data_IF_641260006280
#
_entry.id   IF_641260006280
#
_cell.length_a   1.000
_cell.length_b   1.000
_cell.length_c   1.000
_cell.angle_alpha   90.00
_cell.angle_beta   90.00
_cell.angle_gamma   90.00
#
_symmetry.space_group_name_H-M   'P 1'
#
loop_
_entity.id
_entity.type
_entity.pdbx_description
1 polymer ?
#
# COMPACT_ATOMS: atom_id res chain seq x y z
N UNK A 1 19.98 31.53 -40.25
CA UNK A 1 18.85 30.17 -40.11
C UNK A 1 18.96 29.47 -38.63
N UNK A 2 19.99 29.96 -37.82
CA UNK A 2 19.86 29.13 -36.27
C UNK A 2 18.87 30.00 -35.43
N UNK A 3 18.52 30.89 -35.46
CA UNK A 3 17.52 31.54 -34.54
C UNK A 3 16.24 30.80 -34.81
N UNK A 4 15.80 30.00 -35.67
CA UNK A 4 14.41 29.69 -35.90
C UNK A 4 14.22 28.21 -34.66
N UNK A 5 15.81 27.63 -34.99
CA UNK A 5 16.18 26.60 -34.06
C UNK A 5 16.18 26.36 -33.01
N UNK A 6 16.64 27.94 -32.44
CA UNK A 6 16.72 27.95 -31.27
C UNK A 6 15.14 28.31 -30.51
N UNK A 7 14.95 28.72 -30.94
CA UNK A 7 13.44 29.15 -30.53
C UNK A 7 12.22 27.60 -30.71
N UNK A 8 12.21 26.80 -31.50
CA UNK A 8 11.83 25.99 -31.46
C UNK A 8 12.41 24.36 -30.49
N UNK A 9 13.52 24.68 -30.03
CA UNK A 9 14.21 23.77 -28.92
C UNK A 9 13.60 24.58 -27.83
N UNK A 10 13.82 25.60 -27.39
CA UNK A 10 13.03 26.49 -26.03
C UNK A 10 11.60 25.74 -25.52
N UNK A 11 10.58 25.75 -27.23
CA UNK A 11 9.19 25.72 -26.82
C UNK A 11 9.11 24.45 -26.42
N UNK A 12 10.22 23.23 -27.13
CA UNK A 12 9.67 21.57 -26.68
C UNK A 12 10.22 21.91 -24.93
N UNK A 13 11.59 22.33 -24.74
CA UNK A 13 12.08 22.51 -23.35
C UNK A 13 10.71 22.72 -22.72
N UNK A 14 10.78 23.63 -22.80
CA UNK A 14 8.78 24.41 -22.03
C UNK A 14 7.88 23.63 -21.70
N UNK A 15 7.52 23.03 -23.25
CA UNK A 15 6.53 22.04 -23.25
C UNK A 15 6.57 20.60 -22.49
N UNK A 16 8.06 19.98 -22.46
CA UNK A 16 8.31 18.84 -21.62
C UNK A 16 8.55 19.41 -20.05
N UNK A 17 9.31 20.55 -19.90
CA UNK A 17 9.31 20.76 -18.58
C UNK A 17 7.60 21.05 -17.81
N UNK A 18 6.53 21.60 -18.31
CA UNK A 18 5.09 21.88 -17.67
C UNK A 18 4.59 20.32 -17.91
N UNK A 19 5.17 19.58 -18.92
CA UNK A 19 4.22 17.90 -18.57
C UNK A 19 4.47 17.46 -17.29
N UNK A 20 6.37 17.45 -17.21
CA UNK A 20 6.87 17.04 -16.05
C UNK A 20 6.15 17.12 -14.47
N UNK A 21 6.02 18.43 -14.58
CA UNK A 21 5.46 19.09 -13.40
C UNK A 21 3.75 18.25 -13.27
N UNK A 22 3.22 18.55 -14.45
CA UNK A 22 2.13 18.31 -14.24
C UNK A 22 1.47 16.80 -13.82
N UNK A 23 2.61 16.04 -14.31
CA UNK A 23 2.58 14.30 -13.64
C UNK A 23 2.93 14.32 -12.31
N UNK A 24 4.23 15.07 -11.97
CA UNK A 24 4.64 15.18 -10.44
C UNK A 24 3.36 15.74 -9.38
N UNK A 25 2.44 16.50 -9.85
CA UNK A 25 1.50 17.13 -9.33
C UNK A 25 0.45 16.20 -8.65
N UNK A 26 -0.25 14.88 -10.59
CA UNK A 26 -0.84 14.03 -10.08
C UNK A 26 -0.58 13.14 -9.46
N UNK A 27 1.20 12.32 -9.07
CA UNK A 27 1.49 11.40 -8.43
C UNK A 27 1.33 12.27 -7.26
N UNK A 28 2.05 13.07 -7.03
CA UNK A 28 1.47 13.49 -5.28
C UNK A 28 -0.05 13.68 -4.53
N UNK A 29 -0.63 14.26 -5.74
CA UNK A 29 -2.21 13.97 -5.38
C UNK A 29 -2.61 12.60 -5.13
N UNK A 30 -2.40 11.50 -5.57
CA UNK A 30 -2.91 10.45 -6.13
C UNK A 30 -1.93 9.51 -5.24
N UNK A 31 -0.73 9.59 -4.93
CA UNK A 31 -0.18 9.51 -3.55
C UNK A 31 -0.99 9.82 -2.19
N UNK A 32 -1.16 10.98 -1.78
CA UNK A 32 -1.84 11.55 -0.68
C UNK A 32 -3.09 10.70 -0.31
N UNK A 33 -4.00 10.84 -1.52
CA UNK A 33 -5.32 9.82 -1.55
C UNK A 33 -5.45 8.71 -1.44
N UNK A 34 -4.22 7.84 -1.68
CA UNK A 34 -3.84 6.14 -1.36
C UNK A 34 -3.47 6.51 -0.19
N UNK A 35 -2.49 7.02 0.59
CA UNK A 35 -2.33 6.72 2.16
C UNK A 35 -2.98 7.34 3.00
N UNK A 36 -3.99 8.26 2.57
CA UNK A 36 -5.21 8.55 3.33
C UNK A 36 -6.14 7.40 3.11
N UNK A 37 -6.61 6.90 2.49
CA UNK A 37 -7.13 5.29 2.31
C UNK A 37 -6.49 4.16 3.11
N UNK A 38 -5.36 4.04 3.04
CA UNK A 38 -4.18 3.13 3.42
C UNK A 38 -4.68 3.41 5.27
N UNK A 39 -4.41 4.69 4.93
CA UNK A 39 -4.66 4.68 7.08
C UNK A 39 -5.76 4.46 7.85
N UNK A 40 -6.83 4.81 7.08
CA UNK A 40 -8.15 4.97 7.20
C UNK A 40 -8.55 2.89 7.19
N UNK A 41 -8.11 2.21 6.24
CA UNK A 41 -8.33 0.98 6.16
C UNK A 41 -7.29 0.31 7.54
N UNK A 42 -6.39 0.89 7.48
CA UNK A 42 -5.50 -0.15 9.04
C UNK A 42 -5.92 0.32 10.21
N UNK A 43 -6.71 1.93 10.15
CA UNK A 43 -7.22 1.92 11.75
C UNK A 43 -8.33 1.11 11.56
N UNK A 44 -9.02 1.15 10.83
CA UNK A 44 -10.59 -0.02 11.19
C UNK A 44 -10.20 -1.62 11.33
N UNK A 45 -9.00 -2.24 11.04
CA UNK A 45 -8.43 -3.29 10.80
C UNK A 45 -8.14 -3.47 12.02
N UNK A 46 -7.41 -2.44 12.94
CA UNK A 46 -6.85 -2.63 14.00
C UNK A 46 -7.94 -2.30 14.79
N UNK A 47 -9.45 -1.66 14.74
CA UNK A 47 -10.21 -1.10 15.99
C UNK A 47 -10.90 -2.64 16.12
N UNK A 48 -11.20 -3.47 14.53
CA UNK A 48 -11.60 -4.59 14.66
C UNK A 48 -10.94 -5.45 15.13
N UNK A 49 -9.85 -5.80 14.98
CA UNK A 49 -9.44 -6.80 15.47
C UNK A 49 -9.27 -6.68 17.34
N UNK A 50 -8.79 -5.47 17.83
CA UNK A 50 -8.90 -4.32 19.30
C UNK A 50 -10.44 -4.83 20.12
N UNK A 51 -11.88 -5.89 19.29
CA UNK A 51 -12.90 -5.90 19.50
C UNK A 51 -13.33 -7.69 19.52
N UNK A 52 -11.86 -8.29 19.26
CA UNK A 52 -12.25 -9.51 19.28
C UNK A 52 -11.92 -9.92 20.05
N UNK A 53 -12.04 -11.35 20.48
CA UNK A 53 -11.29 -12.34 21.60
C UNK A 53 -10.09 -13.11 20.95
N UNK A 54 -9.29 -13.51 22.04
CA UNK A 54 -8.71 -14.79 21.63
C UNK A 54 -8.88 -16.13 22.20
N UNK A 55 -8.99 -16.98 20.69
CA UNK A 55 -9.40 -18.27 21.36
C UNK A 55 -7.28 -19.43 20.45
N UNK A 56 -7.93 -20.85 20.47
CA UNK A 56 -6.66 -21.95 20.44
C UNK A 56 -8.17 -22.46 19.41
N UNK A 57 -7.62 -22.17 18.06
CA UNK A 57 -8.77 -23.48 17.44
C UNK A 57 -7.55 -24.21 16.58
N UNK A 58 -8.49 -25.49 16.54
CA UNK A 58 -7.62 -27.03 15.96
C UNK A 58 -8.43 -27.16 14.54
N UNK A 59 -7.57 -27.47 13.62
CA UNK A 59 -7.93 -27.41 12.28
C UNK A 59 -8.37 -28.85 12.24
N UNK A 60 -9.41 -29.04 11.31
CA UNK A 60 -10.52 -30.17 11.36
C UNK A 60 -10.31 -30.45 9.83
N UNK A 61 -9.91 -29.79 8.73
CA UNK A 61 -9.69 -30.26 7.80
C UNK A 61 -9.61 -28.53 7.06
N UNK A 62 -8.81 -29.48 5.53
CA UNK A 62 -8.47 -28.14 4.37
C UNK A 62 -9.94 -27.86 3.88
N UNK A 63 -10.15 -26.78 3.43
CA UNK A 63 -11.59 -26.65 2.77
C UNK A 63 -10.80 -26.03 1.62
N UNK A 64 -11.12 -26.66 0.21
CA UNK A 64 -10.82 -26.45 -1.47
C UNK A 64 -9.81 -25.82 -1.63
N UNK A 65 -8.52 -26.46 -1.77
CA UNK A 65 -7.49 -25.45 -2.60
C UNK A 65 -6.98 -24.03 -2.64
N UNK A 66 -6.67 -23.59 -1.15
CA UNK A 66 -6.40 -22.26 -1.22
C UNK A 66 -6.03 -21.60 0.27
N UNK A 67 -5.67 -22.13 1.04
CA UNK A 67 -5.45 -21.64 2.56
C UNK A 67 -6.76 -21.16 3.28
N UNK A 68 -7.88 -21.71 2.90
CA UNK A 68 -9.10 -21.66 3.90
C UNK A 68 -9.15 -23.31 4.41
N UNK A 69 -9.65 -23.00 5.89
CA UNK A 69 -9.50 -24.27 6.52
C UNK A 69 -10.58 -24.48 7.84
N UNK A 70 -11.32 -25.83 7.54
CA UNK A 70 -12.09 -25.36 8.93
C UNK A 70 -11.83 -25.94 9.80
N UNK A 71 -12.00 -25.25 10.94
CA UNK A 71 -11.47 -25.33 12.66
C UNK A 71 -12.49 -25.33 13.63
N UNK A 72 -12.25 -25.91 14.28
CA UNK A 72 -12.95 -25.78 15.69
C UNK A 72 -11.87 -25.07 17.01
N UNK A 73 -13.24 -24.34 17.68
CA UNK A 73 -12.64 -23.62 18.64
C UNK A 73 -13.38 -23.64 19.85
N UNK A 74 -12.87 -23.55 21.36
CA UNK A 74 -14.03 -23.38 22.24
C UNK A 74 -14.10 -21.75 22.63
N UNK A 75 -15.13 -20.96 22.48
CA UNK A 75 -15.80 -20.56 23.27
C UNK A 75 -16.89 -19.88 24.05
N UNK A 76 -16.69 -19.43 25.22
CA UNK A 76 -18.03 -19.07 26.43
C UNK A 76 -18.25 -20.49 26.70
N UNK A 77 -17.33 -21.47 26.82
CA UNK A 77 -18.12 -22.85 27.47
C UNK A 77 -18.76 -23.90 26.07
N UNK A 78 -18.65 -23.22 25.41
CA UNK A 78 -19.40 -24.18 23.67
C UNK A 78 -18.15 -24.33 22.88
N UNK A 79 -18.22 -25.13 21.84
CA UNK A 79 -17.41 -25.68 20.32
C UNK A 79 -18.28 -25.05 19.50
N UNK A 80 -17.45 -24.07 18.78
CA UNK A 80 -17.80 -23.91 17.55
C UNK A 80 -17.32 -24.02 16.00
N UNK A 81 -17.45 -23.65 15.19
CA UNK A 81 -17.23 -24.04 13.97
C UNK A 81 -17.15 -22.94 13.22
N UNK A 82 -15.71 -22.87 12.81
CA UNK A 82 -15.91 -21.64 11.19
C UNK A 82 -14.67 -21.62 10.45
N UNK A 83 -15.20 -21.11 8.90
CA UNK A 83 -14.13 -21.25 8.38
C UNK A 83 -12.47 -20.13 8.26
N UNK A 84 -11.53 -20.74 8.38
CA UNK A 84 -10.47 -20.03 8.86
C UNK A 84 -9.13 -19.12 7.63
N UNK A 85 -9.46 -18.26 6.95
CA UNK A 85 -8.38 -18.10 5.47
C UNK A 85 -6.78 -17.86 6.24
N UNK A 86 -5.86 -18.73 6.01
CA UNK A 86 -4.62 -18.60 6.52
C UNK A 86 -3.73 -18.34 5.32
N UNK A 87 -2.89 -17.56 5.98
CA UNK A 87 -1.96 -16.99 4.45
C UNK A 87 -0.84 -17.15 4.83
N UNK A 88 0.06 -17.54 5.93
CA UNK A 88 0.80 -18.06 6.62
C UNK A 88 1.60 -19.46 6.29
N UNK A 89 0.75 -20.08 5.57
CA UNK A 89 1.67 -21.61 4.96
C UNK A 89 0.44 -21.99 5.07
N UNK A 90 0.77 -23.68 5.14
CA UNK A 90 -0.28 -24.82 5.25
C UNK A 90 -0.43 -25.14 6.71
N UNK A 91 -2.00 -25.39 6.67
CA UNK A 91 -1.86 -25.76 8.15
C UNK A 91 -2.27 -27.67 8.27
N UNK A 92 -2.38 -28.39 8.73
CA UNK A 92 -2.52 -29.86 8.85
C UNK A 92 -3.66 -30.09 9.61
N UNK A 93 -4.71 -31.16 8.93
CA UNK A 93 -5.26 -32.08 10.43
C UNK A 93 -5.11 -32.17 11.42
N UNK A 94 -5.75 -31.49 12.57
CA UNK A 94 -4.83 -31.29 14.09
C UNK A 94 -3.92 -30.23 14.38
N UNK A 95 -3.19 -29.74 13.30
CA UNK A 95 -2.59 -28.51 13.99
C UNK A 95 -3.60 -27.52 14.51
N UNK A 96 -3.14 -26.46 16.01
CA UNK A 96 -3.18 -25.54 16.33
C UNK A 96 -3.01 -24.36 16.07
N UNK A 97 -4.02 -23.27 16.04
CA UNK A 97 -3.64 -22.05 15.68
C UNK A 97 -4.32 -20.79 16.24
N UNK A 98 -3.38 -19.77 17.18
CA UNK A 98 -4.38 -18.72 17.76
C UNK A 98 -5.16 -18.16 16.45
N UNK A 99 -5.92 -17.79 16.79
CA UNK A 99 -7.31 -16.96 16.16
C UNK A 99 -7.98 -16.03 16.68
N UNK A 100 -8.33 -14.84 16.11
CA UNK A 100 -9.39 -13.75 17.07
C UNK A 100 -10.62 -14.32 16.38
N UNK A 101 -11.76 -13.91 17.04
CA UNK A 101 -13.19 -14.08 17.13
C UNK A 101 -13.81 -13.26 17.40
N UNK A 102 -14.95 -13.20 16.81
CA UNK A 102 -15.73 -11.99 17.04
C UNK A 102 -17.10 -12.82 18.12
N UNK A 103 -17.25 -11.92 19.35
CA UNK A 103 -17.80 -12.82 20.79
C UNK A 103 -19.50 -12.33 20.26
N UNK A 104 -19.68 -11.55 19.03
CA UNK A 104 -21.02 -11.46 18.84
C UNK A 104 -21.58 -11.98 17.61
N UNK A 105 -20.38 -12.48 16.75
CA UNK A 105 -20.38 -13.80 15.29
C UNK A 105 -19.27 -14.86 15.68
N UNK A 106 -19.61 -15.60 15.88
CA UNK A 106 -18.85 -16.95 16.40
C UNK A 106 -17.76 -17.35 15.02
N UNK A 107 -18.53 -17.16 13.73
CA UNK A 107 -18.46 -17.67 12.75
C UNK A 107 -17.09 -16.49 11.98
N UNK A 108 -16.93 -15.87 12.95
CA UNK A 108 -16.39 -14.45 12.09
C UNK A 108 -14.83 -14.58 12.37
N UNK A 109 -14.27 -15.32 12.48
CA UNK A 109 -12.82 -15.93 12.45
C UNK A 109 -11.72 -15.25 11.90
N UNK A 110 -10.60 -15.11 12.19
CA UNK A 110 -9.09 -14.69 11.39
C UNK A 110 -8.09 -14.87 11.91
N UNK A 111 -6.92 -14.78 11.56
CA UNK A 111 -5.37 -15.21 12.02
C UNK A 111 -5.39 -13.31 12.86
N UNK A 112 -4.63 -13.37 14.27
CA UNK A 112 -4.00 -12.28 14.94
C UNK A 112 -3.09 -11.48 13.50
N UNK A 113 -2.69 -12.29 12.65
CA UNK A 113 -1.72 -11.70 11.44
C UNK A 113 -2.42 -9.82 11.45
N UNK A 114 -1.74 -8.81 11.26
CA UNK A 114 -1.84 -7.38 10.35
C UNK A 114 -2.67 -8.00 8.98
N UNK A 115 -3.86 -7.70 8.64
CA UNK A 115 -4.46 -7.51 6.65
C UNK A 115 -3.32 -6.95 6.35
N UNK A 116 -3.05 -7.85 4.91
CA UNK A 116 -1.46 -7.27 4.26
C UNK A 116 -2.27 -6.15 3.30
N UNK A 117 -3.60 -6.28 3.16
CA UNK A 117 -3.91 -5.67 2.06
C UNK A 117 -3.75 -3.80 2.28
N UNK A 118 -3.85 -3.35 3.83
CA UNK A 118 -3.74 -1.89 4.09
C UNK A 118 -2.80 -1.90 4.53
N UNK A 119 -1.43 -2.44 4.63
CA UNK A 119 0.37 -2.50 4.54
C UNK A 119 0.48 -2.00 3.23
N UNK A 120 -0.24 -2.73 1.90
CA UNK A 120 0.04 -2.47 0.38
C UNK A 120 -0.15 -1.56 0.17
N UNK A 121 -1.53 -1.24 0.66
CA UNK A 121 -1.91 0.21 -0.13
C UNK A 121 -1.37 1.23 0.72
N UNK A 122 -0.66 1.33 1.94
CA UNK A 122 0.07 2.67 2.21
C UNK A 122 1.36 2.50 2.07
N UNK A 123 2.09 1.17 1.57
CA UNK A 123 3.49 1.01 0.67
C UNK A 123 3.47 1.74 -0.64
N UNK A 124 2.49 2.34 -1.48
CA UNK A 124 2.00 2.33 -2.54
C UNK A 124 1.47 3.60 -2.95
N UNK A 125 0.93 3.58 -1.98
CA UNK A 125 0.76 5.83 -1.30
C UNK A 125 2.29 6.27 -0.79
N UNK A 126 2.90 6.17 0.06
CA UNK A 126 4.38 6.31 0.14
C UNK A 126 5.04 6.28 -1.28
N UNK A 127 5.40 4.88 -2.19
CA UNK A 127 6.25 5.32 -3.44
C UNK A 127 5.74 6.21 -4.38
N UNK A 128 4.14 6.66 -4.41
CA UNK A 128 4.07 7.47 -5.20
C UNK A 128 3.78 9.13 -5.29
N UNK A 129 3.98 9.26 -3.53
CA UNK A 129 4.37 10.52 -3.14
C UNK A 129 6.06 10.82 -3.73
N UNK A 130 6.89 9.61 -3.19
CA UNK A 130 8.29 9.60 -3.24
C UNK A 130 8.93 9.83 -5.13
N UNK A 131 7.86 9.42 -5.49
CA UNK A 131 8.53 9.68 -7.56
C UNK A 131 7.26 10.78 -7.94
N UNK A 132 6.62 10.85 -7.15
CA UNK A 132 6.30 12.77 -7.64
C UNK A 132 6.85 13.93 -7.31
N UNK A 133 7.46 13.39 -5.87
CA UNK A 133 8.52 14.55 -5.36
C UNK A 133 10.00 14.53 -6.02
N UNK A 134 10.19 13.41 -6.67
CA UNK A 134 11.23 13.64 -7.17
C UNK A 134 11.13 13.73 -8.79
N UNK A 135 9.93 13.86 -9.26
CA UNK A 135 9.39 14.52 -10.69
C UNK A 135 9.60 15.81 -10.26
N UNK A 136 8.80 16.58 -9.14
CA UNK A 136 9.06 18.38 -9.17
C UNK A 136 10.58 18.38 -8.92
N UNK A 137 11.09 17.67 -8.53
CA UNK A 137 12.35 17.94 -8.11
C UNK A 137 13.10 18.29 -9.31
N UNK A 138 13.18 17.13 -10.32
CA UNK A 138 13.78 17.18 -11.23
C UNK A 138 13.77 18.19 -12.54
N UNK A 139 12.15 18.90 -12.17
CA UNK A 139 11.86 19.63 -12.94
C UNK A 139 12.88 20.84 -12.51
N UNK A 140 12.45 21.13 -10.93
CA UNK A 140 13.25 22.35 -10.54
C UNK A 140 14.55 22.50 -10.78
N UNK A 141 15.33 21.55 -10.96
CA UNK A 141 16.42 21.20 -10.88
C UNK A 141 16.85 21.74 -12.54
N UNK A 142 16.07 21.36 -13.77
CA UNK A 142 16.48 21.77 -14.93
C UNK A 142 16.23 23.14 -15.34
N UNK A 143 14.86 23.86 -14.75
CA UNK A 143 14.63 24.92 -14.98
C UNK A 143 15.51 26.03 -14.07
N UNK A 144 16.27 25.35 -13.17
CA UNK A 144 17.45 26.27 -12.65
C UNK A 144 18.59 26.18 -13.47
N UNK A 145 18.90 25.30 -14.42
CA UNK A 145 20.15 25.25 -15.49
C UNK A 145 19.33 25.80 -16.60
N UNK A 146 18.47 25.82 -16.80
CA UNK A 146 18.00 26.95 -18.22
C UNK A 146 17.86 28.02 -17.81
N UNK A 147 17.85 28.62 -16.18
CA UNK A 147 18.02 30.10 -16.36
C UNK A 147 19.09 30.47 -15.66
N UNK A 148 20.21 29.95 -15.64
CA UNK A 148 21.32 30.30 -15.26
C UNK A 148 22.81 29.62 -16.32
N UNK A 149 22.51 30.13 -17.57
CA UNK A 149 23.46 29.44 -18.60
C UNK A 149 24.86 29.95 -18.39
N UNK A 150 25.26 30.77 -17.39
CA UNK A 150 26.76 31.64 -17.62
C UNK A 150 27.37 30.81 -16.69
N UNK A 151 27.32 30.27 -16.24
CA UNK A 151 28.20 29.45 -15.20
C UNK A 151 29.66 28.52 -15.42
N UNK A 152 29.41 28.10 -16.97
CA UNK A 152 29.63 26.98 -17.54
C UNK A 152 30.86 28.00 -18.42
N UNK A 153 30.92 29.03 -18.79
CA UNK A 153 32.18 29.55 -19.35
C UNK A 153 33.74 30.52 -19.07
N UNK A 154 32.98 30.40 -17.25
CA UNK A 154 34.51 31.04 -16.14
C UNK A 154 35.38 29.91 -16.21
N UNK A 155 35.74 28.50 -16.63
CA UNK A 155 37.02 27.47 -16.37
C UNK A 155 37.36 26.95 -17.29
N UNK A 156 37.79 27.50 -18.74
CA UNK A 156 38.57 27.31 -19.82
C UNK A 156 39.72 28.64 -19.60
#
# INVERSE_FOLDING_TARGET
>A
MDTMNEAARRRENLALAALVKTFGVILLVAGMVVLLLGSFAFDKDRRSRNAMSKAMATVTEEYIHGGAYYITYEADGATHEALLAYEKGNLNAGDRAEILYDPLEYGNVRTDAPASTPIKIVAGGVLGLATGGLFLFLQAFLKSRLDNPWHDESQS
#
